data_IF_114338453445
#
_entry.id   IF_114338453445
#
_cell.length_a   1.000
_cell.length_b   1.000
_cell.length_c   1.000
_cell.angle_alpha   90.00
_cell.angle_beta   90.00
_cell.angle_gamma   90.00
#
_symmetry.space_group_name_H-M   'P 1'
#
loop_
_entity.id
_entity.type
_entity.pdbx_description
1 polymer ?
#
# COMPACT_ATOMS: atom_id res chain seq x y z
N UNK A 1 8.49 9.41 -7.16
CA UNK A 1 8.47 8.22 -8.32
C UNK A 1 6.82 7.89 -7.52
N UNK A 2 5.74 9.18 -7.95
CA UNK A 2 4.32 9.02 -7.90
C UNK A 2 4.08 8.75 -9.34
N UNK A 3 4.52 9.13 -10.25
CA UNK A 3 4.35 8.79 -11.75
C UNK A 3 4.53 7.16 -12.12
N UNK A 4 5.86 6.85 -11.97
CA UNK A 4 6.22 5.77 -12.10
C UNK A 4 5.27 4.30 -11.18
N UNK A 5 5.14 4.55 -9.93
CA UNK A 5 4.26 3.86 -9.32
C UNK A 5 2.72 4.07 -9.87
N UNK A 6 2.20 4.57 -10.32
CA UNK A 6 0.82 4.96 -10.81
C UNK A 6 0.83 4.00 -12.32
N UNK A 7 1.85 4.10 -13.18
CA UNK A 7 2.16 3.41 -14.43
C UNK A 7 2.22 1.97 -14.04
N UNK A 8 3.09 1.76 -12.84
CA UNK A 8 2.74 0.08 -12.70
C UNK A 8 1.64 0.07 -11.88
N UNK A 9 0.85 0.47 -11.29
CA UNK A 9 -0.74 0.13 -10.71
C UNK A 9 -1.98 -0.21 -12.42
N UNK A 10 -1.35 0.50 -13.20
CA UNK A 10 -1.85 0.44 -14.61
C UNK A 10 -1.63 -0.85 -15.48
N UNK A 11 -0.45 -1.25 -15.06
CA UNK A 11 -0.01 -2.66 -15.39
C UNK A 11 -0.48 -3.55 -14.64
N UNK A 12 -0.78 -3.31 -13.85
CA UNK A 12 -0.92 -4.62 -12.83
C UNK A 12 -2.92 -4.61 -13.18
N UNK A 13 -3.36 -3.48 -13.02
CA UNK A 13 -5.21 -3.52 -13.96
C UNK A 13 -4.85 -4.12 -15.23
N UNK A 14 -3.85 -4.08 -16.17
CA UNK A 14 -4.18 -4.97 -17.46
C UNK A 14 -3.86 -6.13 -17.54
N UNK A 15 -2.98 -6.59 -16.56
CA UNK A 15 -2.85 -8.16 -16.64
C UNK A 15 -3.91 -8.51 -15.47
N UNK A 16 -5.12 -7.77 -15.04
CA UNK A 16 -6.06 -8.34 -14.35
C UNK A 16 -5.66 -8.88 -13.06
N UNK A 17 -4.19 -7.87 -12.58
CA UNK A 17 -3.85 -8.67 -11.20
C UNK A 17 -4.83 -7.38 -10.55
N UNK A 18 -5.34 -6.00 -11.11
CA UNK A 18 -6.02 -5.77 -9.73
C UNK A 18 -7.09 -4.79 -10.23
N UNK A 19 -7.85 -4.28 -9.21
CA UNK A 19 -9.39 -3.93 -9.10
C UNK A 19 -9.47 -2.79 -8.63
N UNK A 20 -10.53 -2.12 -8.83
CA UNK A 20 -11.47 -1.16 -8.20
C UNK A 20 -12.41 -1.20 -7.07
N UNK A 21 -12.23 -1.10 -6.30
CA UNK A 21 -13.44 -1.63 -5.20
C UNK A 21 -14.20 -0.18 -4.20
N UNK A 22 -15.56 -0.80 -4.56
CA UNK A 22 -16.37 0.49 -3.92
C UNK A 22 -16.82 -0.17 -2.54
N UNK A 23 -15.83 -0.94 -1.63
CA UNK A 23 -16.53 -1.16 -0.61
C UNK A 23 -16.41 0.16 0.50
N UNK A 24 -16.53 -0.11 0.91
CA UNK A 24 -16.47 1.02 2.56
C UNK A 24 -15.83 0.71 3.72
N UNK A 25 -14.89 1.67 3.87
CA UNK A 25 -13.87 0.42 5.35
C UNK A 25 -14.39 -0.68 6.19
N UNK A 26 -15.88 -0.29 6.30
CA UNK A 26 -16.47 -1.12 7.55
C UNK A 26 -16.79 -2.54 6.57
N UNK A 27 -17.58 -2.40 5.58
CA UNK A 27 -17.55 -3.36 4.23
C UNK A 27 -16.04 -4.64 3.92
N UNK A 28 -15.27 -3.92 3.94
CA UNK A 28 -14.19 -4.18 3.38
C UNK A 28 -13.22 -5.13 4.72
N UNK A 29 -13.28 -4.59 6.07
CA UNK A 29 -12.94 -5.39 7.16
C UNK A 29 -13.87 -6.73 7.28
N UNK A 30 -15.45 -6.61 7.13
CA UNK A 30 -16.44 -7.53 6.86
C UNK A 30 -16.21 -8.67 5.66
N UNK A 31 -15.69 -8.32 4.61
CA UNK A 31 -15.20 -9.20 3.13
C UNK A 31 -13.98 -9.51 4.00
N UNK A 32 -13.03 -9.18 4.35
CA UNK A 32 -11.33 -9.22 4.59
C UNK A 32 -11.78 -11.07 6.07
N UNK A 33 -12.87 -10.64 6.37
CA UNK A 33 -12.53 -11.81 7.56
C UNK A 33 -11.94 -11.56 8.78
N UNK A 34 -11.48 -12.86 9.39
CA UNK A 34 -11.02 -12.63 10.14
C UNK A 34 -9.41 -13.32 10.44
N UNK A 35 -8.74 -14.12 11.46
CA UNK A 35 -7.37 -15.00 11.35
C UNK A 35 -7.99 -16.38 11.71
N UNK A 36 -9.18 -16.94 11.67
CA UNK A 36 -9.83 -17.84 11.75
C UNK A 36 -10.73 -18.08 10.63
N UNK A 37 -11.58 -16.80 10.09
CA UNK A 37 -12.29 -17.16 9.12
C UNK A 37 -11.67 -16.84 7.91
N UNK A 38 -12.02 -17.63 6.87
CA UNK A 38 -11.63 -17.14 5.07
C UNK A 38 -12.65 -15.66 4.73
N UNK A 39 -11.98 -15.11 4.15
CA UNK A 39 -12.20 -13.89 3.57
C UNK A 39 -13.46 -14.03 2.78
N UNK A 40 -14.05 -13.37 1.95
CA UNK A 40 -15.56 -12.86 1.00
C UNK A 40 -14.96 -12.61 -0.35
N UNK A 41 -15.21 -12.62 -1.40
CA UNK A 41 -14.57 -11.88 -2.92
C UNK A 41 -15.39 -10.56 -3.07
N UNK A 42 -14.86 -9.99 -3.00
CA UNK A 42 -15.78 -8.16 -2.87
C UNK A 42 -16.75 -8.20 -4.47
N UNK A 43 -18.02 -8.06 -4.58
CA UNK A 43 -18.97 -7.83 -5.85
C UNK A 43 -18.20 -7.40 -6.73
N UNK A 44 -16.93 -6.50 -6.58
CA UNK A 44 -16.58 -5.35 -7.83
C UNK A 44 -15.21 -6.19 -8.55
N UNK A 45 -14.81 -7.08 -7.70
CA UNK A 45 -13.84 -7.94 -7.91
C UNK A 45 -13.45 -8.45 -9.89
N UNK A 46 -14.84 -8.52 -9.95
CA UNK A 46 -14.40 -9.55 -11.12
C UNK A 46 -15.25 -8.20 -12.21
N UNK A 47 -15.30 -6.72 -12.30
CA UNK A 47 -15.38 -5.93 -13.35
C UNK A 47 -13.96 -5.92 -14.22
N UNK A 48 -14.63 -5.90 -15.36
CA UNK A 48 -13.53 -6.04 -16.85
C UNK A 48 -12.26 -4.81 -16.58
N UNK A 49 -10.87 -5.09 -17.12
CA UNK A 49 -10.15 -4.66 -17.19
C UNK A 49 -10.09 -2.96 -17.76
N UNK A 50 -11.16 -2.60 -18.51
CA UNK A 50 -11.21 -1.67 -19.44
C UNK A 50 -12.33 -0.34 -18.07
N UNK A 51 -13.19 -1.36 -17.29
CA UNK A 51 -13.70 -0.12 -16.64
C UNK A 51 -13.26 -0.01 -15.20
N UNK A 52 -11.70 -0.94 -14.62
CA UNK A 52 -10.87 -1.00 -13.95
C UNK A 52 -9.81 0.89 -14.28
N UNK A 53 -10.00 0.48 -15.46
CA UNK A 53 -8.41 1.44 -16.17
C UNK A 53 -9.64 2.20 -15.94
N UNK A 54 -10.87 2.81 -16.47
CA UNK A 54 -11.59 4.04 -16.67
C UNK A 54 -11.74 4.28 -15.05
N UNK A 55 -12.39 3.65 -14.03
CA UNK A 55 -12.34 4.10 -12.64
C UNK A 55 -11.07 4.34 -12.29
N UNK A 56 -10.12 3.79 -11.94
CA UNK A 56 -8.87 4.40 -11.64
C UNK A 56 -8.05 5.90 -12.24
N UNK A 57 -8.44 6.21 -13.44
CA UNK A 57 -8.68 7.17 -14.15
C UNK A 57 -8.99 8.48 -13.49
N UNK A 58 -9.73 8.17 -13.27
CA UNK A 58 -10.87 8.97 -12.99
C UNK A 58 -11.04 9.04 -11.33
N UNK A 59 -9.89 8.01 -10.66
CA UNK A 59 -9.77 8.42 -9.09
C UNK A 59 -8.70 9.19 -9.17
N UNK A 60 -7.48 9.53 -10.35
CA UNK A 60 -6.54 10.13 -10.40
C UNK A 60 -7.26 11.49 -10.61
N UNK A 61 -7.95 11.70 -11.35
CA UNK A 61 -8.34 12.65 -11.83
C UNK A 61 -9.62 13.63 -10.94
N UNK A 62 -9.64 12.86 -9.34
CA UNK A 62 -10.57 13.46 -8.83
C UNK A 62 -12.16 13.55 -8.85
N UNK A 63 -12.02 13.11 -9.60
CA UNK A 63 -14.16 13.00 -9.92
C UNK A 63 -14.74 12.15 -8.83
N UNK A 64 -14.07 11.18 -7.77
CA UNK A 64 -15.09 10.49 -6.49
C UNK A 64 -14.29 11.26 -5.46
N UNK A 65 -15.07 11.50 -4.46
CA UNK A 65 -15.02 11.65 -2.93
C UNK A 65 -13.79 10.96 -2.60
N UNK A 66 -13.29 11.21 -0.92
CA UNK A 66 -12.26 10.65 -0.56
C UNK A 66 -13.11 8.99 0.46
N UNK A 67 -12.20 8.35 0.30
CA UNK A 67 -12.55 6.96 0.85
C UNK A 67 -13.67 6.06 0.00
N UNK A 68 -14.00 6.63 -0.93
CA UNK A 68 -15.40 6.06 -2.44
C UNK A 68 -15.15 4.68 -2.48
N UNK A 69 -13.75 5.11 -2.88
CA UNK A 69 -13.25 3.93 -3.67
C UNK A 69 -11.39 3.65 -3.40
N UNK A 70 -10.93 2.54 -3.97
CA UNK A 70 -9.88 1.57 -3.35
C UNK A 70 -9.39 1.42 -5.00
N UNK A 71 -7.70 1.01 -5.10
CA UNK A 71 -7.50 0.07 -5.78
C UNK A 71 -6.73 -1.29 -5.13
N UNK A 72 -7.19 -2.12 -5.33
CA UNK A 72 -6.92 -3.52 -4.68
C UNK A 72 -5.76 -4.44 -5.72
N UNK A 73 -5.38 -5.29 -4.98
CA UNK A 73 -4.55 -6.23 -5.70
C UNK A 73 -5.64 -7.59 -5.45
N UNK A 74 -5.38 -8.51 -6.70
CA UNK A 74 -6.52 -9.62 -7.05
C UNK A 74 -5.51 -10.78 -6.40
N UNK A 75 -5.31 -11.49 -5.52
CA UNK A 75 -4.44 -12.21 -4.94
C UNK A 75 -5.73 -13.37 -4.27
N UNK A 76 -5.86 -13.34 -3.26
CA UNK A 76 -6.64 -14.52 -2.49
C UNK A 76 -7.61 -14.15 -1.35
N UNK A 77 -8.42 -14.57 -1.08
CA UNK A 77 -9.12 -13.94 -0.06
C UNK A 77 -9.57 -15.29 0.96
N UNK A 78 -8.93 -16.48 0.76
CA UNK A 78 -9.12 -17.29 1.57
C UNK A 78 -7.40 -17.93 2.05
N UNK A 79 -6.75 -16.51 1.47
CA UNK A 79 -5.64 -16.78 2.35
C UNK A 79 -5.13 -16.82 3.72
N UNK A 80 -4.42 -17.75 4.76
CA UNK A 80 -4.20 -18.05 6.18
C UNK A 80 -3.11 -16.30 6.18
N UNK A 81 -2.52 -16.03 5.60
CA UNK A 81 -2.32 -14.44 5.77
C UNK A 81 -3.34 -13.32 5.49
N UNK A 82 -3.90 -12.72 6.16
CA UNK A 82 -4.81 -11.96 5.83
C UNK A 82 -4.18 -10.69 4.78
N UNK A 83 -3.02 -10.56 5.40
CA UNK A 83 -2.04 -9.41 4.34
C UNK A 83 -1.95 -10.05 2.95
N UNK A 84 -2.37 -10.89 2.49
CA UNK A 84 -2.81 -11.73 1.12
C UNK A 84 -4.26 -11.71 0.74
N UNK A 85 -5.16 -11.02 0.93
CA UNK A 85 -6.57 -10.75 1.20
C UNK A 85 -7.14 -9.79 0.32
N UNK A 86 -6.77 -9.53 -0.55
CA UNK A 86 -7.02 -8.35 -1.95
C UNK A 86 -6.19 -7.07 -1.33
N UNK A 87 -5.02 -7.19 -1.31
CA UNK A 87 -4.38 -5.69 0.31
C UNK A 87 -4.78 -4.10 -1.00
N UNK A 88 -5.65 -2.76 -0.14
CA UNK A 88 -5.41 -2.07 -1.07
C UNK A 88 -3.79 -1.49 -0.92
N UNK A 89 -4.17 -0.92 -2.42
CA UNK A 89 -2.38 -0.43 -2.76
C UNK A 89 -2.89 0.98 -2.98
N UNK A 90 -3.44 1.54 -2.98
CA UNK A 90 -4.26 2.93 -3.99
C UNK A 90 -5.60 3.40 -3.40
N UNK A 91 -5.55 4.60 -2.21
CA UNK A 91 -6.75 5.23 -1.86
C UNK A 91 -7.26 6.51 -2.85
N UNK A 92 -8.38 7.28 -2.19
CA UNK A 92 -8.37 8.80 -2.41
C UNK A 92 -8.06 8.79 -1.27
N UNK A 93 -7.38 10.23 -1.53
CA UNK A 93 -7.13 10.81 -0.41
C UNK A 93 -6.75 12.65 -0.59
N UNK A 94 -7.24 13.73 -0.75
CA UNK A 94 -7.30 15.20 -1.21
C UNK A 94 -5.97 15.56 0.21
N UNK A 95 -4.63 15.51 0.05
CA UNK A 95 -4.04 16.29 0.88
C UNK A 95 -2.90 17.17 0.29
N UNK A 96 -2.69 18.20 0.62
CA UNK A 96 -1.40 18.96 0.51
C UNK A 96 -0.13 17.69 0.58
N UNK A 97 0.66 17.53 -0.56
CA UNK A 97 2.45 16.96 -0.40
C UNK A 97 3.10 17.51 -0.23
N UNK A 98 4.36 17.87 0.37
CA UNK A 98 5.30 18.28 0.28
C UNK A 98 6.58 18.52 -0.86
N UNK A 99 5.99 17.69 -1.57
CA UNK A 99 6.91 17.77 -2.73
C UNK A 99 6.14 17.95 -3.96
N UNK A 100 5.14 17.18 -4.46
CA UNK A 100 3.89 17.38 -5.11
C UNK A 100 2.79 18.03 -4.92
N UNK A 101 2.99 18.90 -3.81
CA UNK A 101 1.71 19.78 -3.60
C UNK A 101 0.26 19.03 -3.48
N UNK A 102 -0.49 19.47 -4.99
CA UNK A 102 -1.84 19.16 -4.74
C UNK A 102 -1.98 18.19 -6.25
N UNK A 103 -1.10 18.23 -7.07
CA UNK A 103 -0.96 17.26 -8.12
C UNK A 103 -1.63 15.86 -8.17
N UNK A 104 -1.48 15.44 -6.72
CA UNK A 104 -1.97 13.82 -7.01
C UNK A 104 -3.74 14.03 -5.20
N UNK A 105 -4.65 13.46 -5.78
CA UNK A 105 -5.69 13.42 -4.92
C UNK A 105 -5.69 11.35 -4.73
N UNK A 106 -4.82 10.58 -5.53
CA UNK A 106 -4.73 8.85 -4.95
C UNK A 106 -3.51 9.20 -4.47
N UNK A 107 -3.40 8.30 -3.29
CA UNK A 107 -2.22 7.55 -2.45
C UNK A 107 -1.76 6.24 -2.57
N UNK A 108 -0.77 5.86 -2.91
CA UNK A 108 0.15 4.41 -2.82
C UNK A 108 -0.27 4.27 -1.28
N UNK A 109 -0.37 2.90 -1.05
CA UNK A 109 -0.39 2.27 0.07
C UNK A 109 1.08 1.70 0.49
N UNK A 110 1.66 1.73 1.95
CA UNK A 110 2.82 1.59 1.80
C UNK A 110 3.28 0.26 1.92
N UNK A 111 2.97 -0.67 1.48
CA UNK A 111 3.29 -2.07 0.95
C UNK A 111 3.71 -1.90 -0.24
N UNK A 112 2.51 -1.53 -1.18
CA UNK A 112 3.08 -1.16 -2.50
C UNK A 112 3.98 -0.34 -2.65
N UNK A 113 4.54 0.67 -1.89
CA UNK A 113 5.22 1.88 -2.43
C UNK A 113 6.69 1.45 -2.17
N UNK A 114 6.91 1.15 -0.62
CA UNK A 114 8.33 0.15 -0.35
C UNK A 114 9.34 -0.48 -0.76
N UNK A 115 8.34 -1.84 -1.79
CA UNK A 115 9.09 -2.87 -2.18
C UNK A 115 9.64 -1.87 -3.80
N UNK A 116 8.80 -1.50 -4.25
CA UNK A 116 8.77 -0.58 -5.56
C UNK A 116 9.90 0.51 -5.84
N UNK A 117 9.84 1.44 -4.17
CA UNK A 117 10.87 2.47 -4.40
C UNK A 117 12.26 1.63 -4.19
N UNK A 118 12.39 1.31 -3.13
CA UNK A 118 13.41 0.40 -3.04
C UNK A 118 13.79 -0.56 -4.32
N UNK A 119 13.25 -0.96 -4.97
CA UNK A 119 13.77 -1.53 -6.17
C UNK A 119 14.17 -0.53 -7.41
N UNK A 120 13.62 0.55 -7.37
CA UNK A 120 13.74 1.80 -8.34
C UNK A 120 15.50 2.40 -7.78
N UNK A 121 15.66 2.68 -7.11
CA UNK A 121 16.70 3.16 -5.99
C UNK A 121 17.47 1.76 -6.33
N UNK A 122 17.44 0.82 -7.18
CA UNK A 122 18.63 -0.26 -6.95
C UNK A 122 19.22 -0.90 -5.65
N UNK A 123 18.18 -0.66 -4.15
CA UNK A 123 18.38 -1.25 -2.91
C UNK A 123 18.60 -2.69 -2.56
N UNK A 124 19.39 -3.28 -2.00
CA UNK A 124 19.83 -4.70 -1.87
C UNK A 124 19.13 -5.38 -0.79
N UNK A 125 18.61 -4.57 0.55
CA UNK A 125 18.39 -5.17 1.88
C UNK A 125 17.09 -4.20 2.52
N UNK A 126 15.81 -4.20 2.19
CA UNK A 126 15.10 -3.34 2.58
C UNK A 126 14.69 -3.79 3.93
N UNK A 127 15.35 -3.10 4.65
CA UNK A 127 15.04 -2.75 6.02
C UNK A 127 13.78 -2.72 6.58
N UNK A 128 13.27 -2.92 7.78
CA UNK A 128 11.88 -2.79 8.46
C UNK A 128 12.02 -2.93 9.81
N UNK A 129 10.81 -3.47 10.41
CA UNK A 129 10.62 -3.79 11.91
C UNK A 129 9.69 -5.09 11.79
N UNK A 130 10.14 -5.80 12.53
CA UNK A 130 9.17 -7.11 12.78
C UNK A 130 7.72 -6.78 13.06
N UNK A 131 7.60 -5.74 12.86
CA UNK A 131 5.65 -5.92 12.56
C UNK A 131 5.35 -6.21 11.36
N UNK A 132 6.21 -5.97 10.42
CA UNK A 132 6.02 -6.69 8.50
C UNK A 132 6.90 -7.84 8.56
N UNK A 133 6.81 -8.56 9.04
CA UNK A 133 6.87 -9.74 8.82
C UNK A 133 6.17 -10.76 7.70
N UNK A 134 4.94 -10.86 8.61
CA UNK A 134 3.43 -11.37 8.09
C UNK A 134 3.75 -10.34 6.20
N UNK A 135 4.06 -9.51 5.98
CA UNK A 135 3.74 -8.76 4.75
C UNK A 135 4.98 -9.15 4.09
N UNK A 136 5.62 -9.59 3.95
CA UNK A 136 7.12 -10.18 3.17
C UNK A 136 6.28 -10.96 2.31
N UNK A 137 4.91 -11.76 2.41
CA UNK A 137 4.88 -12.53 1.06
C UNK A 137 4.39 -11.59 0.03
N UNK A 138 3.21 -10.45 0.37
CA UNK A 138 2.97 -9.18 -0.19
C UNK A 138 4.28 -8.47 -0.84
N UNK A 139 5.30 -8.32 -0.57
CA UNK A 139 6.34 -7.28 -0.71
C UNK A 139 6.68 -8.14 -2.11
N UNK A 140 7.08 -9.47 -1.86
CA UNK A 140 7.35 -10.42 -2.86
C UNK A 140 6.87 -10.48 -4.14
N UNK A 141 5.30 -10.71 -4.19
CA UNK A 141 4.28 -10.79 -4.82
C UNK A 141 4.26 -9.52 -5.81
N UNK A 142 4.54 -8.41 -5.02
CA UNK A 142 4.01 -7.04 -5.89
C UNK A 142 5.41 -7.13 -6.97
N UNK A 143 6.72 -7.42 -6.75
CA UNK A 143 7.94 -7.57 -7.07
C UNK A 143 7.82 -8.03 -8.39
N UNK A 144 7.28 -9.72 -7.99
CA UNK A 144 7.18 -10.39 -9.16
C UNK A 144 6.24 -10.25 -9.98
N UNK A 145 4.99 -8.75 -10.15
CA UNK A 145 4.50 -9.10 -10.61
C UNK A 145 4.15 -7.54 -11.39
N UNK A 146 5.09 -6.90 -11.21
CA UNK A 146 5.85 -5.47 -11.84
C UNK A 146 6.93 -6.00 -13.24
N UNK A 147 6.76 -5.10 -14.02
CA UNK A 147 8.62 -5.29 -15.01
C UNK A 147 9.17 -4.59 -13.99
N UNK A 148 10.46 -5.54 -13.59
CA UNK A 148 11.69 -5.28 -13.11
C UNK A 148 12.11 -3.34 -13.13
N UNK A 149 12.14 -2.77 -12.07
CA UNK A 149 12.98 -1.33 -12.59
C UNK A 149 14.37 -1.54 -12.05
N UNK A 150 15.03 -2.57 -12.03
CA UNK A 150 16.37 -2.53 -11.99
C UNK A 150 16.84 -3.83 -11.87
N UNK A 151 17.92 -3.98 -12.36
CA UNK A 151 18.98 -5.17 -12.50
C UNK A 151 18.73 -6.04 -11.02
N UNK A 152 19.11 -5.09 -10.39
CA UNK A 152 19.15 -5.99 -8.20
C UNK A 152 17.85 -5.56 -7.51
N UNK A 153 17.48 -7.03 -7.64
CA UNK A 153 16.25 -7.50 -6.74
C UNK A 153 16.39 -7.36 -5.39
N UNK A 154 15.49 -6.53 -4.38
CA UNK A 154 15.99 -5.86 -3.04
C UNK A 154 14.89 -7.21 -2.38
N UNK A 155 15.60 -7.08 -1.26
CA UNK A 155 15.09 -8.58 -0.46
C UNK A 155 14.70 -7.49 1.41
N UNK A 156 13.37 -7.70 1.84
CA UNK A 156 12.62 -7.30 3.22
C UNK A 156 13.70 -8.15 4.41
N UNK A 157 13.85 -7.48 4.94
CA UNK A 157 14.68 -7.81 6.06
C UNK A 157 14.17 -7.09 7.39
N UNK A 158 13.83 -8.02 8.55
CA UNK A 158 12.96 -7.27 9.78
C UNK A 158 13.85 -7.42 11.05
N UNK A 159 13.93 -6.52 11.75
CA UNK A 159 14.51 -6.07 12.58
C UNK A 159 14.01 -5.73 13.91
N UNK A 160 14.30 -6.27 15.37
CA UNK A 160 13.50 -6.11 16.52
C UNK A 160 13.52 -4.60 16.65
N UNK A 161 12.35 -3.81 17.37
CA UNK A 161 12.30 -3.21 17.74
C UNK A 161 13.88 -2.51 19.33
N UNK A 162 14.29 -1.89 18.78
CA UNK A 162 15.66 -1.73 20.24
C UNK A 162 14.72 -0.70 21.51
N UNK A 163 14.15 -1.06 22.50
CA UNK A 163 14.54 -0.22 23.63
C UNK A 163 15.44 0.00 24.64
N UNK A 164 15.30 1.21 24.96
CA UNK A 164 15.76 1.70 25.20
C UNK A 164 15.81 1.81 26.90
N UNK A 165 15.63 1.51 28.03
CA UNK A 165 15.47 1.87 29.28
C UNK A 165 16.11 3.13 29.61
N UNK A 166 15.31 4.86 30.71
CA UNK A 166 15.44 5.77 30.68
C UNK A 166 15.74 6.82 29.86
N UNK A 167 15.58 6.16 28.34
CA UNK A 167 15.27 6.90 27.18
C UNK A 167 13.99 7.28 26.55
N UNK A 168 13.35 8.68 26.31
CA UNK A 168 12.44 9.33 25.64
C UNK A 168 12.93 8.76 24.15
N UNK A 169 11.90 7.71 24.01
CA UNK A 169 12.08 7.32 22.04
C UNK A 169 10.51 8.24 21.29
N UNK A 170 10.02 8.37 22.09
CA UNK A 170 8.52 8.49 21.75
C UNK A 170 8.82 10.26 20.59
N UNK A 171 8.50 10.13 19.55
CA UNK A 171 8.85 11.48 18.88
C UNK A 171 7.91 12.76 18.71
N UNK A 172 6.83 12.41 19.34
CA UNK A 172 5.57 13.43 20.05
C UNK A 172 5.91 14.30 21.35
N UNK A 173 6.80 12.82 22.38
CA UNK A 173 7.39 13.61 23.59
C UNK A 173 8.58 14.56 23.25
N UNK A 174 9.24 13.91 22.21
CA UNK A 174 10.85 14.84 22.25
C UNK A 174 10.17 16.20 21.28
N UNK A 175 9.01 16.08 20.16
CA UNK A 175 8.48 17.34 19.82
C UNK A 175 7.92 18.39 21.07
N UNK A 176 7.50 17.80 21.77
CA UNK A 176 6.80 18.61 23.20
C UNK A 176 8.19 19.35 23.68
N UNK A 177 9.17 18.26 24.18
CA UNK A 177 10.01 19.08 24.71
C UNK A 177 10.49 19.90 24.09
N UNK A 178 10.66 19.93 22.80
CA UNK A 178 11.42 21.26 22.19
C UNK A 178 10.30 22.71 21.99
N UNK A 179 8.99 21.99 21.59
CA UNK A 179 8.36 23.48 21.90
C UNK A 179 8.03 23.97 22.89
N UNK A 180 8.32 23.25 24.38
CA UNK A 180 7.99 23.69 25.64
C UNK A 180 9.36 24.22 26.12
N UNK A 181 10.32 24.45 24.93
CA UNK A 181 11.68 25.32 25.33
C UNK A 181 12.56 24.61 26.49
N UNK A 182 12.86 22.54 26.57
CA UNK A 182 13.58 22.16 27.25
C UNK A 182 14.14 21.82 26.81
N UNK A 183 14.70 21.74 25.60
CA UNK A 183 15.63 21.41 24.91
C UNK A 183 16.11 21.83 23.46
#
# INVERSE_FOLDING_TARGET
YFDQLYDYAVGLIKDGKAYVDDLTPEEMREYRGTLTEAGKNSPYRDRSIEENLDLFTRMKNGEFPDGSKTLRLKIDMASGNINMRDPVIYRIRRAHHHNTGDKWCIYPMYDYTHCISDAIEGITHSLCTLEFEAHRPLYDWVLDNIPAPHATRPRQYEFSRLELLYSITSKRKLNQLVSDGHV
#
